data_IF_905756956172
#
_entry.id   IF_905756956172
#
_cell.length_a   1.000
_cell.length_b   1.000
_cell.length_c   1.000
_cell.angle_alpha   90.00
_cell.angle_beta   90.00
_cell.angle_gamma   90.00
#
_symmetry.space_group_name_H-M   'P 1'
#
loop_
_entity.id
_entity.type
_entity.pdbx_description
1 polymer ?
#
# COMPACT_ATOMS: atom_id res chain seq x y z
N UNK A 1 2.89 0.83 4.73
CA UNK A 1 1.74 1.13 3.21
C UNK A 1 1.70 0.31 2.40
N UNK A 2 0.13 -0.47 2.25
CA UNK A 2 0.13 -1.20 1.48
C UNK A 2 -1.77 -1.57 1.51
N UNK A 3 -2.14 -2.33 0.77
CA UNK A 3 -3.48 -3.40 0.56
C UNK A 3 -3.82 -3.92 1.79
N UNK A 4 -2.99 -4.46 2.40
CA UNK A 4 -3.41 -5.65 3.58
C UNK A 4 -3.82 -4.81 4.49
N UNK A 5 -4.75 -5.28 5.59
CA UNK A 5 -5.56 -5.32 7.06
C UNK A 5 -4.22 -6.06 7.67
N UNK A 6 -3.27 -6.87 7.44
CA UNK A 6 -2.48 -6.81 8.25
C UNK A 6 -1.61 -5.99 9.43
N UNK A 7 -1.25 -6.28 10.63
CA UNK A 7 -1.13 -5.72 11.55
C UNK A 7 0.27 -5.11 11.22
N UNK A 8 0.99 -5.39 10.39
CA UNK A 8 2.50 -4.56 9.51
C UNK A 8 2.25 -3.31 9.16
N UNK A 9 0.68 -3.03 8.59
CA UNK A 9 0.07 -2.01 7.32
C UNK A 9 -0.23 -0.73 8.85
N UNK A 10 0.76 0.41 8.76
CA UNK A 10 0.59 1.40 9.45
C UNK A 10 -1.34 1.97 8.59
N UNK A 11 -0.83 2.39 7.29
CA UNK A 11 -1.56 2.84 6.35
C UNK A 11 -2.31 1.95 5.14
N UNK A 12 -3.37 1.78 5.10
CA UNK A 12 -4.16 0.74 4.43
C UNK A 12 -4.53 1.88 2.99
N UNK A 13 -4.41 1.52 1.61
CA UNK A 13 -4.58 2.20 1.12
C UNK A 13 -5.33 0.78 -0.43
N UNK A 14 -6.44 1.66 -1.11
CA UNK A 14 -7.37 0.74 -1.94
C UNK A 14 -7.35 1.30 -3.41
N UNK A 15 -7.07 0.61 -4.29
CA UNK A 15 -7.23 1.30 -5.85
C UNK A 15 -8.24 2.31 -5.84
N UNK A 16 -7.90 3.39 -6.86
CA UNK A 16 -8.83 4.61 -6.86
C UNK A 16 -9.37 4.10 -8.39
N UNK A 17 -10.45 4.76 -8.70
CA UNK A 17 -11.42 4.69 -10.13
C UNK A 17 -11.30 5.69 -10.61
N UNK A 18 -10.63 6.04 -11.89
CA UNK A 18 -10.54 7.65 -12.50
C UNK A 18 -12.04 7.94 -12.85
N UNK A 19 -12.31 8.94 -11.78
CA UNK A 19 -13.64 9.91 -11.91
C UNK A 19 -14.69 9.49 -13.23
N UNK A 20 -14.32 9.80 -14.57
CA UNK A 20 -14.56 9.88 -15.74
C UNK A 20 -15.37 8.12 -15.79
N UNK A 21 -14.93 6.86 -15.34
CA UNK A 21 -15.18 5.73 -15.79
C UNK A 21 -16.61 5.24 -14.66
N UNK A 22 -17.51 5.32 -14.56
CA UNK A 22 -18.50 4.59 -14.16
C UNK A 22 -19.12 5.23 -12.58
N UNK A 23 -20.50 5.49 -12.72
CA UNK A 23 -21.58 5.31 -11.29
C UNK A 23 -21.14 3.76 -11.03
N UNK A 24 -22.22 4.38 -9.59
CA UNK A 24 -22.20 3.00 -8.99
C UNK A 24 -22.60 1.73 -9.31
N UNK A 25 -22.67 1.27 -10.15
CA UNK A 25 -23.08 0.27 -10.48
C UNK A 25 -22.13 -0.90 -11.31
N UNK A 26 -21.25 -0.72 -11.55
CA UNK A 26 -20.32 -1.55 -11.94
C UNK A 26 -19.30 -2.44 -11.35
N UNK A 27 -19.89 -3.25 -10.42
CA UNK A 27 -19.37 -4.23 -9.40
C UNK A 27 -18.71 -5.68 -9.86
N UNK A 28 -19.35 -5.32 -10.98
CA UNK A 28 -19.20 -6.74 -11.79
C UNK A 28 -17.23 -6.92 -12.60
N UNK A 29 -16.54 -5.51 -12.89
CA UNK A 29 -14.89 -5.41 -12.49
C UNK A 29 -14.56 -5.55 -11.17
N UNK A 30 -14.76 -6.59 -10.46
CA UNK A 30 -13.47 -7.08 -9.79
C UNK A 30 -12.12 -6.58 -10.41
N UNK A 31 -11.61 -5.60 -10.50
CA UNK A 31 -10.34 -5.18 -10.98
C UNK A 31 -9.28 -5.63 -9.85
N UNK A 32 -8.43 -6.63 -10.42
CA UNK A 32 -7.56 -7.35 -9.32
C UNK A 32 -6.60 -6.05 -9.17
N UNK A 33 -6.30 -5.82 -7.71
CA UNK A 33 -6.03 -4.77 -7.18
C UNK A 33 -4.35 -4.83 -7.89
N UNK A 34 -4.05 -3.76 -8.77
CA UNK A 34 -2.14 -3.69 -8.64
C UNK A 34 -1.47 -3.18 -7.32
N UNK A 35 -2.30 -3.16 -6.61
CA UNK A 35 -1.36 -2.28 -5.38
C UNK A 35 -0.70 -3.55 -4.73
N UNK A 36 0.27 -3.41 -4.28
CA UNK A 36 0.87 -4.63 -3.66
C UNK A 36 0.21 -4.80 -1.90
N UNK A 37 0.44 -6.06 -1.21
CA UNK A 37 -0.12 -6.09 0.22
C UNK A 37 0.93 -5.51 1.34
N UNK A 38 1.75 -5.11 0.52
CA UNK A 38 3.20 -4.76 1.62
C UNK A 38 3.61 -3.93 0.29
N UNK A 39 3.42 -2.94 0.33
CA UNK A 39 4.22 -1.63 -0.89
C UNK A 39 4.79 -0.81 -0.64
N UNK A 40 5.07 0.08 0.65
CA UNK A 40 6.65 0.53 0.70
C UNK A 40 6.39 1.04 2.08
N UNK A 41 7.63 1.33 2.60
CA UNK A 41 7.94 1.72 3.82
C UNK A 41 8.32 3.77 3.65
N UNK A 42 7.76 4.21 4.72
CA UNK A 42 8.54 5.47 5.02
C UNK A 42 9.17 5.77 6.49
N UNK A 43 10.48 5.80 5.88
CA UNK A 43 11.20 5.96 7.46
C UNK A 43 11.10 7.33 7.70
N UNK A 44 11.55 7.96 8.45
CA UNK A 44 11.74 9.35 9.16
C UNK A 44 12.46 8.76 10.01
N UNK A 45 13.71 10.04 10.37
CA UNK A 45 14.48 10.60 11.03
C UNK A 45 13.56 11.05 12.36
N UNK A 46 14.10 10.21 13.38
CA UNK A 46 13.64 10.69 14.72
C UNK A 46 14.57 12.50 15.26
N UNK A 47 15.28 12.14 14.82
CA UNK A 47 16.70 13.33 15.60
C UNK A 47 15.77 14.48 14.55
N UNK A 48 15.85 14.20 13.26
CA UNK A 48 15.77 14.98 12.10
C UNK A 48 14.37 14.91 11.40
N UNK A 49 12.93 15.35 11.63
CA UNK A 49 11.85 14.79 11.74
C UNK A 49 11.73 15.26 9.75
N UNK A 50 12.41 16.54 9.40
CA UNK A 50 12.00 16.94 8.01
C UNK A 50 13.14 15.70 6.95
N UNK A 51 13.45 14.73 7.19
CA UNK A 51 14.38 13.85 6.40
C UNK A 51 13.67 12.70 6.40
N UNK A 52 12.80 12.55 5.42
CA UNK A 52 11.46 11.41 5.27
C UNK A 52 12.69 10.13 4.03
N UNK A 53 12.35 9.36 3.91
CA UNK A 53 13.14 8.29 2.98
C UNK A 53 11.83 7.73 2.66
N UNK A 54 11.68 7.07 1.57
CA UNK A 54 10.81 6.03 0.71
C UNK A 54 11.59 4.97 0.10
N UNK A 55 11.01 3.59 0.63
CA UNK A 55 11.53 2.55 0.64
C UNK A 55 10.77 1.69 -0.17
N UNK A 56 11.03 0.78 -1.24
CA UNK A 56 9.79 0.09 -2.10
C UNK A 56 9.60 -1.59 -1.14
N UNK A 57 8.45 -2.15 -1.31
CA UNK A 57 8.30 -2.95 -0.28
C UNK A 57 8.23 -3.09 0.99
N UNK A 58 7.57 -3.33 2.07
CA UNK A 58 7.14 -3.50 3.05
C UNK A 58 7.11 -5.09 3.61
N UNK A 59 7.80 -5.26 5.19
CA UNK A 59 7.85 -5.85 5.37
C UNK A 59 6.22 -7.46 5.95
N UNK A 60 6.22 -8.24 5.89
CA UNK A 60 5.19 -9.25 6.04
C UNK A 60 4.77 -9.12 7.42
N UNK A 61 4.11 -10.11 7.91
CA UNK A 61 4.02 -10.45 9.43
C UNK A 61 4.84 -11.69 9.95
N UNK A 62 5.68 -11.91 9.20
CA UNK A 62 6.67 -12.82 9.92
C UNK A 62 8.00 -11.82 9.38
N UNK A 63 8.15 -10.61 8.80
CA UNK A 63 9.18 -9.50 9.30
C UNK A 63 9.95 -9.63 7.91
N UNK A 64 9.80 -10.53 7.20
CA UNK A 64 10.51 -10.32 5.34
C UNK A 64 9.96 -9.45 4.28
N UNK A 65 10.66 -9.34 4.25
CA UNK A 65 10.62 -8.85 2.44
C UNK A 65 11.10 -10.42 1.50
N UNK A 66 10.07 -10.56 0.45
CA UNK A 66 10.34 -11.82 -0.18
C UNK A 66 10.37 -11.11 -1.62
N UNK A 67 11.73 -11.75 -2.39
CA UNK A 67 11.98 -10.99 -3.89
C UNK A 67 11.85 -12.57 -4.45
N UNK A 68 11.24 -12.61 -5.42
CA UNK A 68 10.90 -13.75 -5.74
C UNK A 68 11.78 -13.96 -7.21
#
# INVERSE_FOLDING_TARGET
IGRSSEPPIDFVVMDTYPATENGPGNESRMAQSTISRFACRLLTERQHPNITRIYAAGFDSSRNIFLG
#
